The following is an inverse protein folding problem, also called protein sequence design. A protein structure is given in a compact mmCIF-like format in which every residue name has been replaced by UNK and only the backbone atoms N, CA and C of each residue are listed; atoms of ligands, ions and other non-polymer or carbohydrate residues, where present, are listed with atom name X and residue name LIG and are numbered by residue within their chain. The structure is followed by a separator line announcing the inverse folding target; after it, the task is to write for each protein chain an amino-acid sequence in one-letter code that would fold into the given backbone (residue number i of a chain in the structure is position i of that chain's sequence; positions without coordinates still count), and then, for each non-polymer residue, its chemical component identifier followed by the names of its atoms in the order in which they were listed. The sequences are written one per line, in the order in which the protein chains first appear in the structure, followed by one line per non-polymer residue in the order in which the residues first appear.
data_IF_184703635946
#
_entry.id   IF_184703635946
#
_cell.length_a   1.000
_cell.length_b   1.000
_cell.length_c   1.000
_cell.angle_alpha   90.00
_cell.angle_beta   90.00
_cell.angle_gamma   90.00
#
_symmetry.space_group_name_H-M   'P 1'
#
loop_
_entity.id
_entity.type
_entity.pdbx_description
1 polymer ?
#
# COMPACT_ATOMS: atom_id res chain seq x y z
N UNK A 1 -33.27 -2.00 19.86
CA UNK A 1 -31.98 -2.41 18.73
C UNK A 1 -32.17 -1.25 17.61
N UNK A 2 -31.28 -0.04 18.37
CA UNK A 2 -30.68 0.58 16.63
C UNK A 2 -29.50 0.04 16.09
N UNK A 3 -29.76 -0.52 14.81
CA UNK A 3 -28.24 -0.50 14.27
C UNK A 3 -27.72 0.67 13.82
N UNK A 4 -26.74 1.16 14.15
CA UNK A 4 -25.80 2.05 13.78
C UNK A 4 -25.88 2.12 12.07
N UNK A 5 -26.77 3.45 11.53
CA UNK A 5 -26.56 3.48 10.11
C UNK A 5 -25.02 3.06 9.76
N UNK A 6 -24.75 2.38 8.54
CA UNK A 6 -23.67 2.28 7.87
C UNK A 6 -23.60 3.15 7.61
N UNK A 7 -22.13 3.83 7.39
CA UNK A 7 -21.79 4.87 5.97
C UNK A 7 -21.83 4.07 4.72
N UNK A 8 -23.07 4.28 4.37
CA UNK A 8 -23.02 3.53 2.95
C UNK A 8 -21.87 4.11 1.84
N UNK A 9 -22.11 5.41 2.12
CA UNK A 9 -21.73 7.13 1.24
C UNK A 9 -19.73 6.83 1.21
N UNK A 10 -19.63 6.45 2.19
CA UNK A 10 -17.70 5.76 2.19
C UNK A 10 -17.65 5.20 1.66
N UNK A 11 -17.86 4.08 1.29
CA UNK A 11 -17.67 2.70 0.48
C UNK A 11 -17.34 2.92 -0.75
N UNK A 12 -18.60 3.04 -1.19
CA UNK A 12 -19.00 3.41 -3.41
C UNK A 12 -17.65 4.52 -3.88
N UNK A 13 -17.58 5.36 -3.23
CA UNK A 13 -17.34 6.49 -3.56
C UNK A 13 -15.18 6.13 -3.31
N UNK A 14 -14.96 5.80 -2.29
CA UNK A 14 -13.39 5.67 -2.08
C UNK A 14 -13.10 4.41 -2.94
N UNK A 15 -14.06 3.35 -2.85
CA UNK A 15 -13.64 2.08 -3.50
C UNK A 15 -13.65 2.50 -5.59
N UNK A 16 -14.92 3.79 -5.77
CA UNK A 16 -14.78 3.88 -7.34
C UNK A 16 -13.06 4.81 -7.64
N UNK A 17 -12.86 5.81 -6.71
CA UNK A 17 -11.62 6.39 -7.02
C UNK A 17 -10.45 5.34 -6.83
N UNK A 18 -10.79 4.36 -5.91
CA UNK A 18 -9.44 3.26 -6.37
C UNK A 18 -9.60 2.67 -7.61
N UNK A 19 -10.36 2.01 -7.93
CA UNK A 19 -10.38 1.60 -9.34
C UNK A 19 -9.96 1.96 -10.38
N UNK A 20 -10.80 3.61 -10.02
CA UNK A 20 -10.00 4.25 -11.27
C UNK A 20 -8.59 4.73 -11.43
N UNK A 21 -8.12 4.82 -9.99
CA UNK A 21 -6.18 4.64 -9.51
C UNK A 21 -5.83 3.56 -10.64
N UNK A 22 -6.12 2.27 -9.96
CA UNK A 22 -5.58 1.16 -10.70
C UNK A 22 -5.58 0.70 -11.91
N UNK A 23 -7.07 1.14 -12.96
CA UNK A 23 -7.23 1.06 -14.35
C UNK A 23 -6.12 1.78 -14.70
N UNK A 24 -5.74 3.22 -14.48
CA UNK A 24 -5.23 4.17 -15.26
C UNK A 24 -3.50 3.76 -15.58
N UNK A 25 -3.47 3.12 -13.91
CA UNK A 25 -1.96 2.73 -13.74
C UNK A 25 -1.53 1.52 -15.07
N UNK A 26 -2.80 0.52 -14.33
CA UNK A 26 -2.81 -0.59 -15.17
C UNK A 26 -2.51 -0.20 -16.60
N UNK A 27 -3.32 0.28 -17.20
CA UNK A 27 -3.13 1.59 -19.13
C UNK A 27 -1.85 1.95 -19.11
N UNK A 28 -1.23 2.64 -18.12
CA UNK A 28 0.25 3.00 -18.30
C UNK A 28 1.38 2.11 -18.19
N UNK A 29 0.97 1.09 -17.34
CA UNK A 29 2.18 -0.25 -17.45
C UNK A 29 2.22 -0.95 -18.88
N UNK A 30 0.69 -0.93 -19.10
CA UNK A 30 0.39 -1.46 -20.60
C UNK A 30 0.90 -0.91 -22.11
N UNK A 31 0.90 0.53 -21.90
CA UNK A 31 1.56 1.24 -22.63
C UNK A 31 2.88 1.50 -22.64
N UNK A 32 3.41 1.53 -21.77
CA UNK A 32 4.95 1.38 -21.52
C UNK A 32 5.94 0.26 -22.03
N UNK A 33 5.07 -0.76 -21.51
CA UNK A 33 5.54 -2.19 -21.98
C UNK A 33 5.67 -2.65 -23.29
N UNK A 34 4.14 -1.85 -24.11
CA UNK A 34 4.46 -1.57 -25.54
C UNK A 34 5.15 -0.71 -26.45
N UNK A 35 5.50 0.34 -25.53
CA UNK A 35 6.61 1.55 -26.10
C UNK A 35 8.03 0.50 -25.91
N UNK A 36 8.18 -0.38 -25.02
CA UNK A 36 9.44 -0.82 -24.95
C UNK A 36 9.35 -2.01 -25.72
N UNK A 37 8.40 -2.70 -26.22
CA UNK A 37 8.93 -3.88 -27.43
C UNK A 37 9.11 -3.28 -28.46
N UNK A 38 7.95 -2.32 -29.03
CA UNK A 38 7.90 -1.16 -29.86
C UNK A 38 9.73 -0.77 -30.42
N UNK A 39 10.55 -0.42 -28.93
CA UNK A 39 11.64 0.04 -29.47
C UNK A 39 12.39 -1.30 -29.54
N UNK A 40 12.22 -1.94 -29.07
CA UNK A 40 12.98 -3.50 -28.80
C UNK A 40 12.68 -4.16 -30.33
N UNK A 41 12.26 -4.50 -30.97
CA UNK A 41 11.49 -5.03 -32.43
C UNK A 41 12.36 -4.37 -33.92
N UNK A 42 12.55 -2.61 -33.45
CA UNK A 42 13.25 -1.88 -34.27
C UNK A 42 15.01 -2.08 -34.28
N UNK A 43 15.13 -3.27 -33.52
CA UNK A 43 16.41 -3.99 -33.29
C UNK A 43 16.92 -5.16 -33.88
N UNK A 44 17.00 -4.95 -35.75
CA UNK A 44 17.17 -6.08 -36.06
C UNK A 44 18.63 -6.23 -36.18
N UNK A 45 18.98 -7.78 -36.23
CA UNK A 45 20.22 -8.59 -35.85
C UNK A 45 21.59 -8.29 -36.64
N UNK A 46 21.77 -7.55 -37.03
CA UNK A 46 22.97 -6.90 -38.00
C UNK A 46 23.86 -5.96 -37.58
N UNK A 47 23.77 -5.68 -36.22
CA UNK A 47 24.33 -4.45 -35.38
C UNK A 47 25.42 -5.19 -34.58
N UNK A 48 26.79 -5.57 -34.57
CA UNK A 48 28.01 -5.67 -34.28
C UNK A 48 28.44 -5.57 -32.96
N UNK A 49 27.41 -4.19 -32.42
CA UNK A 49 27.67 -3.26 -31.15
C UNK A 49 27.03 -3.38 -29.95
N UNK A 50 25.56 -4.27 -30.62
CA UNK A 50 24.99 -4.90 -29.28
C UNK A 50 25.49 -5.99 -28.06
N UNK A 51 26.72 -6.49 -28.53
CA UNK A 51 27.61 -7.03 -27.65
C UNK A 51 28.56 -6.61 -26.52
N UNK A 52 28.49 -4.91 -26.85
CA UNK A 52 29.28 -4.20 -26.10
C UNK A 52 28.52 -3.59 -24.39
N UNK A 53 27.55 -3.13 -25.31
CA UNK A 53 26.40 -2.32 -24.33
C UNK A 53 25.82 -3.24 -23.22
N UNK A 54 25.85 -4.79 -23.34
CA UNK A 54 25.15 -5.35 -22.43
C UNK A 54 26.31 -6.32 -21.35
N UNK A 55 27.39 -5.56 -21.05
CA UNK A 55 28.33 -6.29 -20.37
C UNK A 55 28.49 -5.64 -18.90
N UNK A 56 28.20 -5.93 -17.67
CA UNK A 56 28.21 -4.91 -16.37
C UNK A 56 29.29 -5.64 -15.60
N UNK A 57 30.69 -4.67 -15.44
CA UNK A 57 31.70 -5.46 -15.34
C UNK A 57 32.68 -5.71 -15.82
N UNK A 58 34.11 -5.28 -16.45
CA UNK A 58 34.84 -6.01 -16.50
C UNK A 58 36.46 -4.97 -16.86
N UNK A 59 36.96 -4.61 -15.69
CA UNK A 59 38.13 -4.29 -15.56
C UNK A 59 39.09 -3.55 -16.77
N UNK A 60 40.14 -2.43 -16.83
CA UNK A 60 41.06 -2.61 -18.39
C UNK A 60 42.17 -3.11 -18.05
N UNK A 61 41.91 -4.17 -18.38
CA UNK A 61 43.18 -4.73 -18.92
C UNK A 61 43.88 -4.49 -20.30
N UNK A 62 45.10 -3.32 -19.99
CA UNK A 62 46.23 -3.79 -21.09
C UNK A 62 46.52 -4.37 -21.77
N UNK A 63 46.64 -4.60 -22.82
CA UNK A 63 47.03 -5.62 -24.06
C UNK A 63 47.20 -5.18 -25.23
N UNK A 64 48.59 -4.52 -25.47
CA UNK A 64 49.30 -4.67 -26.43
C UNK A 64 48.44 -4.42 -27.95
N UNK A 65 48.71 -3.53 -28.73
CA UNK A 65 48.27 -3.16 -29.89
C UNK A 65 49.36 -4.26 -31.30
N UNK A 66 49.40 -4.58 -32.35
CA UNK A 66 49.81 -5.31 -33.04
C UNK A 66 49.99 -3.96 -34.06
N UNK A 67 51.27 -3.76 -34.42
CA UNK A 67 51.80 -2.49 -35.85
C UNK A 67 50.66 -2.34 -36.35
N UNK A 68 50.44 -1.28 -37.41
CA UNK A 68 49.62 -0.76 -38.52
C UNK A 68 50.51 -1.57 -40.04
N UNK A 69 49.31 -2.45 -40.37
CA UNK A 69 49.97 -2.90 -42.13
C UNK A 69 49.32 -1.27 -43.24
N UNK A 70 50.71 -1.68 -44.09
CA UNK A 70 51.00 -0.67 -44.89
C UNK A 70 49.63 -0.43 -46.04
N UNK A 71 49.31 0.87 -46.28
CA UNK A 71 48.26 1.57 -47.01
C UNK A 71 48.63 0.40 -48.70
N UNK A 72 47.25 -0.59 -49.06
CA UNK A 72 47.57 -0.85 -50.37
C UNK A 72 46.78 -2.25 -50.41
N UNK A 73 46.30 -3.05 -49.49
CA UNK A 73 46.21 -4.56 -50.37
C UNK A 73 45.00 -4.85 -50.27
N UNK A 74 44.22 -5.35 -51.69
CA UNK A 74 43.24 -5.28 -52.04
C UNK A 74 42.61 -6.88 -51.25
N UNK A 75 41.64 -5.92 -50.15
CA UNK A 75 41.17 -7.09 -49.13
C UNK A 75 41.27 -6.29 -48.12
N UNK A 76 41.45 -5.43 -47.79
CA UNK A 76 41.17 -4.84 -46.26
C UNK A 76 40.06 -5.26 -45.61
N UNK A 77 39.34 -5.95 -44.78
CA UNK A 77 37.82 -5.39 -44.28
C UNK A 77 37.89 -3.87 -43.81
N UNK A 78 37.29 -3.51 -44.89
CA UNK A 78 36.46 -2.17 -44.09
C UNK A 78 36.18 -2.03 -42.63
N UNK A 79 36.14 -1.33 -42.26
CA UNK A 79 35.77 -1.21 -40.80
C UNK A 79 34.73 -0.56 -41.00
N UNK A 80 33.32 -1.16 -40.23
CA UNK A 80 32.28 -0.91 -40.36
C UNK A 80 31.73 0.81 -40.72
N UNK A 81 31.67 1.50 -41.14
CA UNK A 81 31.46 3.19 -41.61
C UNK A 81 30.51 3.38 -40.71
N UNK A 82 29.82 2.89 -39.59
CA UNK A 82 28.43 3.50 -39.20
C UNK A 82 28.77 5.05 -39.47
N UNK A 83 27.29 5.57 -40.19
CA UNK A 83 27.06 6.04 -40.47
C UNK A 83 25.99 7.00 -39.43
N UNK A 84 26.52 8.62 -39.44
CA UNK A 84 26.65 9.34 -37.59
C UNK A 84 24.99 8.69 -37.63
N UNK A 85 24.33 9.09 -38.77
CA UNK A 85 22.54 8.80 -38.17
C UNK A 85 22.29 8.17 -37.96
N UNK A 86 22.96 7.11 -38.24
CA UNK A 86 23.12 5.33 -37.22
C UNK A 86 23.08 5.60 -35.43
N UNK A 87 23.98 6.51 -35.52
CA UNK A 87 24.50 6.43 -34.08
C UNK A 87 23.59 7.12 -32.99
N UNK A 88 23.10 8.56 -33.81
CA UNK A 88 21.76 9.41 -33.05
C UNK A 88 20.64 8.69 -33.30
N UNK A 89 20.06 7.80 -33.74
CA UNK A 89 18.99 6.76 -34.17
C UNK A 89 19.28 5.79 -32.82
N UNK A 90 20.02 5.08 -33.11
CA UNK A 90 19.92 4.45 -31.71
C UNK A 90 20.18 4.70 -30.48
N UNK A 91 21.25 6.15 -30.44
CA UNK A 91 21.05 6.86 -28.70
C UNK A 91 19.35 6.99 -28.54
N UNK A 92 19.14 7.55 -29.52
CA UNK A 92 17.53 7.97 -29.38
C UNK A 92 16.68 6.81 -28.96
N UNK A 93 16.68 5.58 -29.43
CA UNK A 93 15.90 4.58 -29.17
C UNK A 93 15.87 3.92 -27.88
N UNK A 94 17.66 4.28 -27.28
CA UNK A 94 18.04 3.70 -26.18
C UNK A 94 17.01 4.37 -25.10
N UNK A 95 17.23 5.80 -25.17
CA UNK A 95 16.98 6.90 -24.46
C UNK A 95 15.42 6.34 -24.47
N UNK A 96 14.65 6.42 -25.43
CA UNK A 96 12.78 6.18 -25.20
C UNK A 96 12.37 4.48 -24.24
N UNK A 97 13.47 3.72 -24.87
CA UNK A 97 13.11 2.34 -24.25
C UNK A 97 13.67 2.45 -22.14
N UNK A 98 14.41 3.77 -21.98
CA UNK A 98 15.09 3.79 -20.52
C UNK A 98 13.86 4.60 -20.16
N UNK A 99 13.43 5.69 -20.66
CA UNK A 99 11.77 6.63 -20.66
C UNK A 99 10.59 5.50 -20.39
N UNK A 100 10.56 4.80 -21.26
CA UNK A 100 8.88 3.98 -21.26
C UNK A 100 9.48 2.58 -19.87
N UNK A 101 10.78 2.62 -19.66
CA UNK A 101 11.33 1.66 -18.34
C UNK A 101 10.65 2.15 -17.37
N UNK A 102 10.85 3.11 -16.68
CA UNK A 102 10.67 4.48 -15.97
C UNK A 102 10.14 4.39 -15.38
N UNK A 103 9.12 5.04 -16.51
CA UNK A 103 7.34 5.08 -16.34
C UNK A 103 6.83 4.08 -16.36
N UNK A 104 7.49 2.35 -16.44
CA UNK A 104 6.74 1.55 -16.30
C UNK A 104 6.28 1.32 -14.12
N UNK A 105 7.95 1.30 -14.19
CA UNK A 105 8.34 1.13 -12.52
C UNK A 105 7.68 1.95 -12.06
N UNK A 106 7.63 3.58 -12.07
CA UNK A 106 6.41 4.43 -11.53
C UNK A 106 5.62 4.18 -11.45
N UNK A 107 4.91 3.62 -12.76
CA UNK A 107 3.33 2.69 -12.00
C UNK A 107 3.25 1.52 -10.99
N UNK A 108 4.23 0.73 -11.13
CA UNK A 108 4.12 -0.12 -10.66
C UNK A 108 4.90 0.13 -9.21
N UNK A 109 5.05 1.06 -9.14
CA UNK A 109 5.40 1.91 -7.83
C UNK A 109 3.99 2.64 -7.11
N UNK A 110 3.61 3.11 -8.14
CA UNK A 110 1.80 3.39 -8.22
C UNK A 110 0.71 2.80 -7.18
N UNK A 111 0.95 1.92 -7.98
CA UNK A 111 0.10 0.31 -8.03
C UNK A 111 0.52 -0.11 -6.05
N UNK A 112 1.34 -0.13 -5.97
CA UNK A 112 2.37 -0.35 -4.77
C UNK A 112 1.62 0.36 -3.24
N UNK A 113 1.83 1.87 -3.54
CA UNK A 113 0.99 2.97 -3.04
C UNK A 113 -0.45 2.60 -2.32
N UNK A 114 -1.33 2.45 -3.72
CA UNK A 114 -2.73 2.31 -3.79
C UNK A 114 -2.87 0.97 -3.03
N UNK A 115 -2.18 -0.05 -3.12
CA UNK A 115 -2.21 -1.44 -2.00
C UNK A 115 -1.87 -0.89 -0.42
N UNK A 116 -0.75 0.15 0.05
CA UNK A 116 -0.69 0.24 1.04
C UNK A 116 -1.93 1.01 1.89
N UNK A 117 -2.34 2.44 1.09
CA UNK A 117 -3.32 2.99 0.92
C UNK A 117 -4.89 2.62 1.63
N UNK A 118 -4.97 1.19 1.02
CA UNK A 118 -6.13 0.62 0.92
C UNK A 118 -5.92 -0.33 2.27
N UNK A 119 -5.08 -0.99 2.51
CA UNK A 119 -4.31 -1.77 4.00
C UNK A 119 -4.71 -1.04 5.03
N UNK A 120 -4.20 0.31 5.12
CA UNK A 120 -4.51 1.60 5.81
C UNK A 120 -6.11 2.07 6.40
N UNK A 121 -6.70 2.02 5.03
CA UNK A 121 -8.08 2.04 4.96
C UNK A 121 -8.86 1.01 5.73
N UNK A 122 -8.60 -0.31 5.54
CA UNK A 122 -9.33 -1.39 6.09
C UNK A 122 -9.08 -1.70 7.79
N UNK A 123 -7.62 -1.09 8.03
CA UNK A 123 -7.07 -1.38 9.41
C UNK A 123 -8.16 -0.63 9.79
N UNK A 124 -8.57 0.85 9.67
CA UNK A 124 -8.76 2.42 10.45
C UNK A 124 -10.35 2.11 10.55
N UNK A 125 -10.99 1.16 9.72
CA UNK A 125 -12.56 0.78 9.46
C UNK A 125 -12.52 0.44 10.66
N UNK A 126 -11.80 -1.18 10.68
CA UNK A 126 -12.07 -2.04 12.02
C UNK A 126 -11.85 -1.43 13.10
N UNK A 127 -10.90 -0.55 13.49
CA UNK A 127 -10.45 0.05 14.87
C UNK A 127 -11.49 0.91 15.24
N UNK A 128 -12.43 1.61 14.15
CA UNK A 128 -13.22 2.80 14.26
C UNK A 128 -14.81 2.24 14.83
N UNK A 129 -14.82 0.86 14.17
CA UNK A 129 -16.40 0.00 14.71
C UNK A 129 -16.29 -0.67 16.50
N UNK A 130 -14.82 -1.12 16.01
CA UNK A 130 -14.49 -1.80 17.82
C UNK A 130 -14.19 -0.82 18.59
N UNK A 131 -14.04 0.33 18.05
CA UNK A 131 -14.20 1.43 19.47
C UNK A 131 -15.65 2.00 19.48
N UNK A 132 -16.75 2.34 18.89
CA UNK A 132 -17.73 2.48 18.86
C UNK A 132 -18.65 1.24 19.48
N UNK A 133 -18.03 -0.06 19.65
CA UNK A 133 -18.73 -0.81 20.23
C UNK A 133 -18.48 -1.43 21.53
N UNK A 134 -17.16 -1.03 21.79
CA UNK A 134 -16.55 -0.85 22.60
C UNK A 134 -16.60 -0.02 23.90
N UNK A 135 -17.18 1.27 23.18
CA UNK A 135 -17.98 2.52 24.15
C UNK A 135 -19.16 1.95 24.61
N UNK A 136 -20.28 2.11 23.82
CA UNK A 136 -21.47 1.85 24.26
C UNK A 136 -21.69 0.04 25.28
N UNK A 137 -20.57 -0.62 25.11
CA UNK A 137 -20.69 -1.69 25.56
C UNK A 137 -20.06 -1.27 27.41
N UNK A 138 -19.08 -0.37 27.43
CA UNK A 138 -18.73 0.47 28.40
C UNK A 138 -19.90 1.03 29.41
N UNK A 139 -20.44 2.05 28.46
CA UNK A 139 -22.28 2.85 28.98
C UNK A 139 -22.82 1.66 29.23
N UNK A 140 -23.22 0.76 29.04
CA UNK A 140 -24.08 -0.80 28.88
C UNK A 140 -23.94 -1.22 30.47
N UNK A 141 -22.16 -1.34 30.87
CA UNK A 141 -21.71 -2.12 32.03
C UNK A 141 -21.99 -0.96 32.95
N UNK A 142 -21.68 0.65 32.66
CA UNK A 142 -22.35 1.65 34.08
C UNK A 142 -23.29 1.62 33.89
N UNK A 143 -24.29 1.71 33.26
CA UNK A 143 -25.74 1.70 33.64
C UNK A 143 -25.98 0.61 34.58
N UNK A 144 -25.62 -0.75 33.92
CA UNK A 144 -25.89 -1.41 35.01
C UNK A 144 -24.89 -2.00 36.41
N UNK A 145 -23.73 -1.37 36.30
CA UNK A 145 -23.47 -0.90 37.88
C UNK A 145 -24.02 0.07 38.86
N UNK A 146 -24.51 1.18 38.00
CA UNK A 146 -25.46 1.68 38.78
C UNK A 146 -26.92 1.57 39.14
N UNK A 147 -27.25 0.81 38.24
CA UNK A 147 -28.59 -0.23 39.12
C UNK A 147 -28.45 -0.92 40.16
N UNK A 148 -27.24 -2.01 40.25
CA UNK A 148 -27.03 -2.89 41.01
C UNK A 148 -26.51 -1.90 42.69
N UNK A 149 -25.37 -0.86 42.19
CA UNK A 149 -25.49 -0.27 43.23
C UNK A 149 -26.73 0.48 44.16
N UNK A 150 -27.50 1.28 43.28
CA UNK A 150 -28.89 1.57 43.70
C UNK A 150 -30.04 0.88 44.44
N UNK A 151 -30.05 -0.53 43.82
CA UNK A 151 -30.56 -1.76 44.55
C UNK A 151 -29.85 -2.07 45.96
N UNK A 152 -28.58 -2.08 45.99
CA UNK A 152 -27.95 -2.81 47.35
C UNK A 152 -27.77 -1.64 47.93
N UNK A 153 -28.08 -0.63 48.05
CA UNK A 153 -28.16 0.78 48.97
C UNK A 153 -29.86 0.68 49.40
N UNK A 154 -31.09 0.44 48.70
CA UNK A 154 -32.33 0.78 49.08
C UNK A 154 -32.15 -0.71 49.87
N UNK A 155 -31.52 -2.08 49.28
CA UNK A 155 -31.37 -3.19 50.66
C UNK A 155 -30.87 -3.04 51.62
N UNK A 156 -29.89 -1.80 51.88
CA UNK A 156 -29.12 -1.93 52.89
C UNK A 156 -30.09 -1.02 53.75
N UNK A 157 -31.22 0.43 53.17
CA UNK A 157 -31.56 1.31 53.85
C UNK A 157 -32.82 0.09 54.31
N UNK A 158 -33.36 -0.62 53.96
CA UNK A 158 -34.43 -1.46 54.09
C UNK A 158 -34.02 -2.37 55.59
N UNK A 159 -32.67 -2.85 55.55
CA UNK A 159 -32.80 -3.86 56.56
C UNK A 159 -32.26 -3.21 57.76
N UNK A 160 -31.23 -2.16 57.60
CA UNK A 160 -31.37 -1.31 58.52
C UNK A 160 -32.71 -0.43 59.33
N UNK A 161 -33.64 -0.06 58.67
CA UNK A 161 -35.30 -0.05 59.03
C UNK A 161 -35.46 -0.89 59.66
N UNK A 162 -35.49 -2.16 59.50
CA UNK A 162 -35.99 -3.58 60.16
C UNK A 162 -35.59 -3.69 61.14
N UNK A 163 -34.29 -3.68 61.14
CA UNK A 163 -33.38 -3.95 62.51
C UNK A 163 -33.45 -2.57 63.43
N UNK A 164 -33.61 -1.40 63.14
CA UNK A 164 -33.94 -0.35 63.82
C UNK A 164 -35.39 -0.91 64.34
N UNK A 165 -36.84 -1.00 63.63
CA UNK A 165 -38.13 -1.67 64.26
C UNK A 165 -38.06 -2.61 65.10
N UNK A 166 -36.97 -3.40 65.05
CA UNK A 166 -37.08 -5.05 66.04
C UNK A 166 -36.19 -4.27 67.53
N UNK A 167 -35.10 -3.51 66.73
CA UNK A 167 -34.92 -3.13 68.16
C UNK A 167 -35.85 -1.77 69.18
N UNK A 168 -36.41 -1.22 68.61
CA UNK A 168 -37.64 -0.90 69.15
C UNK A 168 -38.67 -1.35 70.00
N UNK A 169 -38.78 -2.50 68.99
CA UNK A 169 -39.79 -3.19 69.30
C UNK A 169 -39.70 -3.81 70.70
N UNK A 170 -38.30 -4.69 70.69
CA UNK A 170 -37.58 -5.20 71.67
C UNK A 170 -37.43 -4.59 73.16
N UNK A 171 -36.69 -3.36 72.89
CA UNK A 171 -36.69 -2.28 74.01
C UNK A 171 -38.57 -2.29 74.75
N UNK A 172 -39.01 -1.91 74.31
CA UNK A 172 -40.81 -1.98 74.23
C UNK A 172 -41.14 -2.76 75.07
N UNK A 173 -40.99 -4.24 74.70
CA UNK A 173 -41.29 -5.40 75.63
C UNK A 173 -40.54 -5.44 76.84
N UNK A 174 -38.99 -5.12 77.08
CA UNK A 174 -38.50 -5.63 78.16
C UNK A 174 -38.62 -4.17 78.98
N UNK A 175 -39.35 -3.21 78.66
CA UNK A 175 -39.75 -1.52 79.96
C UNK A 175 -41.31 -2.16 79.81
N UNK A 176 -41.87 -2.98 79.34
CA UNK A 176 -43.49 -3.59 80.00
C UNK A 176 -43.42 -4.91 80.25
N UNK A 177 -42.45 -5.39 81.32
CA UNK A 177 -42.02 -5.94 81.75
C UNK A 177 -41.83 -5.62 83.05
#
# INVERSE_FOLDING_TARGET
MHRPKKSIWAKSVIEEEFNKRVDVETSNMAESFLEIIDAARSHTPDDPLAGRLLRPGHQPTLRASPAPPAPGAPGAPQAPNMRIDDIHTTLQKTARMNVATASLIKSAESLLSITSELKQCLILNDYSAVNEAVKARREQVAAQQHNIKETLTALGDALTGVCSELERALFKAVISE
#
